data_IF_198354330326
#
_entry.id   IF_198354330326
#
_cell.length_a   1.000
_cell.length_b   1.000
_cell.length_c   1.000
_cell.angle_alpha   90.00
_cell.angle_beta   90.00
_cell.angle_gamma   90.00
#
_symmetry.space_group_name_H-M   'P 1'
#
loop_
_entity.id
_entity.type
_entity.pdbx_description
1 polymer ?
#
# COMPACT_ATOMS: atom_id res chain seq x y z
N UNK A 1 -1.53 17.17 -9.68
CA UNK A 1 -3.15 17.17 -9.49
C UNK A 1 -3.27 18.02 -8.20
N UNK A 2 -5.07 18.47 -8.58
CA UNK A 2 -5.51 18.75 -7.39
C UNK A 2 -6.59 17.19 -6.82
N UNK A 3 -5.70 16.85 -5.81
CA UNK A 3 -6.34 15.34 -4.91
C UNK A 3 -7.83 15.83 -4.70
N UNK A 4 -8.32 15.11 -5.29
CA UNK A 4 -10.26 15.17 -4.34
C UNK A 4 -10.49 13.87 -3.88
N UNK A 5 -12.03 14.04 -3.47
CA UNK A 5 -12.79 13.17 -3.11
C UNK A 5 -12.77 12.02 -4.16
N UNK A 6 -13.61 12.42 -5.59
CA UNK A 6 -13.45 11.39 -6.35
C UNK A 6 -12.08 10.35 -6.51
N UNK A 7 -11.06 10.73 -6.87
CA UNK A 7 -9.44 10.32 -6.89
C UNK A 7 -9.11 9.42 -5.43
N UNK A 8 -10.17 9.73 -4.13
CA UNK A 8 -10.17 9.61 -3.15
C UNK A 8 -10.42 8.05 -2.89
N UNK A 9 -12.13 8.28 -3.51
CA UNK A 9 -13.07 7.09 -3.53
C UNK A 9 -12.66 6.24 -5.24
N UNK A 10 -11.88 6.54 -5.63
CA UNK A 10 -11.65 5.83 -7.16
C UNK A 10 -10.84 4.32 -6.79
N UNK A 11 -9.76 4.88 -5.92
CA UNK A 11 -9.26 3.31 -5.36
C UNK A 11 -9.69 2.56 -4.36
N UNK A 12 -9.61 1.69 -3.95
CA UNK A 12 -9.82 0.86 -3.11
C UNK A 12 -9.37 1.07 -1.64
N UNK A 13 -7.87 1.51 -1.68
CA UNK A 13 -7.42 2.00 -0.69
C UNK A 13 -7.88 3.59 -0.45
N UNK A 14 -8.25 3.99 -0.90
CA UNK A 14 -9.22 5.46 -0.23
C UNK A 14 -10.51 5.23 0.33
N UNK A 15 -11.39 4.30 -0.14
CA UNK A 15 -12.31 3.80 0.26
C UNK A 15 -11.76 3.27 1.92
N UNK A 16 -11.12 2.18 1.74
CA UNK A 16 -10.81 1.71 3.03
C UNK A 16 -10.43 2.12 3.92
N UNK A 17 -9.65 3.64 3.90
CA UNK A 17 -9.28 4.91 4.48
C UNK A 17 -10.50 5.44 5.02
N UNK A 18 -11.27 5.89 4.14
CA UNK A 18 -12.47 6.41 4.65
C UNK A 18 -13.75 5.62 5.56
N UNK A 19 -13.89 4.44 5.14
CA UNK A 19 -14.25 3.07 5.68
C UNK A 19 -13.64 3.04 7.30
N UNK A 20 -12.17 3.16 7.38
CA UNK A 20 -11.79 3.21 9.02
C UNK A 20 -11.78 3.97 9.67
N UNK A 21 -12.02 5.32 9.13
CA UNK A 21 -11.98 6.54 9.85
C UNK A 21 -13.61 6.54 10.26
N UNK A 22 -14.64 6.36 9.95
CA UNK A 22 -15.97 5.89 10.42
C UNK A 22 -16.33 4.24 11.03
N UNK A 23 -15.47 3.59 11.02
CA UNK A 23 -15.68 2.26 12.09
C UNK A 23 -14.61 2.94 13.33
N UNK A 24 -13.79 3.30 13.02
CA UNK A 24 -12.85 3.63 14.81
C UNK A 24 -13.98 4.50 15.32
N UNK A 25 -14.78 5.46 14.62
CA UNK A 25 -15.33 6.61 15.35
C UNK A 25 -16.97 6.20 15.75
N UNK A 26 -17.53 5.07 15.20
CA UNK A 26 -18.79 4.25 16.00
C UNK A 26 -18.76 2.77 15.78
N UNK A 27 -19.23 2.47 16.96
CA UNK A 27 -19.07 1.10 17.46
C UNK A 27 -20.62 0.48 16.82
N UNK A 28 -21.85 1.13 16.09
CA UNK A 28 -22.38 0.50 15.73
C UNK A 28 -22.19 0.49 14.00
N UNK A 29 -21.22 1.34 13.66
CA UNK A 29 -21.02 0.72 12.07
C UNK A 29 -19.92 0.11 11.75
N UNK A 30 -18.98 -0.03 13.24
CA UNK A 30 -18.25 -1.25 13.16
C UNK A 30 -18.68 -2.92 13.35
N UNK A 31 -19.66 -2.81 13.97
CA UNK A 31 -20.31 -4.26 14.06
C UNK A 31 -21.45 -3.83 12.53
N UNK A 32 -21.88 -2.94 11.95
CA UNK A 32 -22.44 -3.49 10.75
C UNK A 32 -21.57 -3.44 9.62
N UNK A 33 -20.42 -3.12 9.75
CA UNK A 33 -19.54 -3.29 8.53
C UNK A 33 -18.92 -4.70 8.73
N UNK A 34 -18.52 -5.37 10.13
CA UNK A 34 -17.88 -6.34 10.38
C UNK A 34 -18.70 -7.56 9.86
N UNK A 35 -20.17 -7.54 9.93
CA UNK A 35 -21.08 -8.43 9.98
C UNK A 35 -21.36 -8.40 8.37
N UNK A 36 -21.80 -7.11 7.42
CA UNK A 36 -21.69 -7.56 6.03
C UNK A 36 -20.17 -7.80 5.38
N UNK A 37 -19.31 -7.21 5.68
CA UNK A 37 -17.83 -7.64 4.73
C UNK A 37 -17.67 -9.56 5.27
N UNK A 38 -18.09 -9.78 6.04
CA UNK A 38 -18.07 -11.55 6.78
C UNK A 38 -18.08 -12.10 5.57
N UNK A 39 -20.25 -11.70 5.20
CA UNK A 39 -20.53 -12.42 4.11
C UNK A 39 -20.44 -11.99 2.55
N UNK A 40 -19.51 -10.51 2.56
CA UNK A 40 -19.16 -10.42 1.08
C UNK A 40 -17.29 -11.10 0.89
N UNK A 41 -16.71 -11.31 2.04
CA UNK A 41 -15.51 -11.90 2.07
C UNK A 41 -15.28 -13.34 0.85
N UNK A 42 -14.62 -13.31 0.24
CA UNK A 42 -14.19 -14.57 -0.84
C UNK A 42 -13.68 -15.47 0.23
N UNK A 43 -12.87 -15.44 0.53
CA UNK A 43 -12.33 -16.83 1.67
C UNK A 43 -13.33 -16.94 2.61
N UNK A 44 -14.87 -16.05 2.93
CA UNK A 44 -15.65 -16.85 3.71
C UNK A 44 -15.68 -18.12 3.65
N UNK A 45 -15.39 -18.72 5.10
CA UNK A 45 -15.95 -20.73 5.25
C UNK A 45 -14.60 -21.35 5.03
N UNK A 46 -13.56 -20.80 4.22
CA UNK A 46 -12.51 -21.19 4.07
C UNK A 46 -11.14 -20.61 4.65
N UNK A 47 -10.82 -19.42 4.94
CA UNK A 47 -9.56 -18.72 5.21
C UNK A 47 -10.20 -17.46 6.22
N UNK A 48 -11.49 -17.22 6.21
CA UNK A 48 -11.99 -16.47 7.06
C UNK A 48 -13.29 -16.88 7.92
N UNK A 49 -13.08 -16.88 8.92
CA UNK A 49 -14.40 -17.63 10.08
C UNK A 49 -14.66 -16.88 11.15
N UNK A 50 -16.02 -17.34 11.05
CA UNK A 50 -16.80 -16.29 12.45
C UNK A 50 -16.21 -16.81 13.59
N UNK A 51 -15.92 -16.37 14.78
CA UNK A 51 -15.60 -16.90 15.75
C UNK A 51 -17.15 -16.70 16.55
N UNK A 52 -17.61 -17.54 16.62
CA UNK A 52 -19.23 -17.24 18.01
C UNK A 52 -19.00 -17.14 19.15
N UNK A 53 -18.69 -17.00 20.32
CA UNK A 53 -18.98 -16.39 21.38
C UNK A 53 -20.01 -17.34 21.92
N UNK A 54 -19.44 -18.77 22.40
CA UNK A 54 -20.01 -19.53 23.59
C UNK A 54 -20.31 -21.42 22.24
N UNK A 55 -18.96 -22.19 22.70
CA UNK A 55 -20.06 -23.29 22.68
C UNK A 55 -21.94 -24.08 22.98
N UNK A 56 -21.96 -23.69 22.42
CA UNK A 56 -23.24 -24.13 22.56
C UNK A 56 -24.57 -24.16 20.89
N UNK A 57 -24.79 -25.53 20.55
CA UNK A 57 -25.29 -25.15 19.21
C UNK A 57 -26.58 -24.68 19.10
N UNK A 58 -27.02 -23.67 19.00
CA UNK A 58 -28.00 -22.69 18.24
C UNK A 58 -27.07 -21.63 17.10
N UNK A 59 -27.09 -22.07 16.13
CA UNK A 59 -27.02 -21.23 15.19
C UNK A 59 -28.33 -20.01 14.96
N UNK A 60 -28.32 -19.33 16.22
CA UNK A 60 -29.01 -17.89 15.89
C UNK A 60 -28.62 -17.36 14.28
N UNK A 61 -29.21 -17.54 13.59
CA UNK A 61 -29.12 -16.62 12.30
C UNK A 61 -29.06 -14.98 12.36
N UNK A 62 -27.75 -14.67 12.95
CA UNK A 62 -27.51 -13.42 12.59
C UNK A 62 -28.20 -12.77 11.53
N UNK A 63 -28.83 -11.50 11.58
CA UNK A 63 -29.69 -10.82 10.15
C UNK A 63 -28.17 -10.59 9.93
N UNK A 64 -28.71 -10.96 8.17
CA UNK A 64 -27.61 -10.53 7.31
C UNK A 64 -27.79 -8.96 7.31
N UNK A 65 -26.74 -8.52 7.47
CA UNK A 65 -26.32 -6.76 7.44
C UNK A 65 -25.97 -6.75 5.97
N UNK A 66 -26.93 -5.85 5.03
CA UNK A 66 -26.64 -5.45 3.69
C UNK A 66 -25.99 -4.50 3.45
N UNK A 67 -25.02 -4.18 2.11
CA UNK A 67 -24.40 -2.56 2.60
C UNK A 67 -25.40 -1.64 2.37
N UNK A 68 -26.85 -1.84 2.10
CA UNK A 68 -27.50 -0.36 2.15
C UNK A 68 -27.51 -0.29 3.77
N UNK A 69 -27.64 -1.62 4.88
CA UNK A 69 -27.76 -1.34 6.06
C UNK A 69 -26.66 -0.25 6.89
N UNK A 70 -25.56 -0.85 6.22
CA UNK A 70 -23.94 -0.41 6.56
C UNK A 70 -24.32 1.01 6.05
N UNK A 71 -24.69 1.74 4.67
CA UNK A 71 -24.66 3.04 4.23
C UNK A 71 -25.60 3.66 5.34
N UNK A 72 -26.83 3.00 6.19
CA UNK A 72 -27.88 3.84 6.43
C UNK A 72 -27.13 4.28 8.24
N UNK A 73 -26.07 3.65 8.61
CA UNK A 73 -25.50 3.48 9.76
C UNK A 73 -24.20 4.37 9.37
N UNK A 74 -23.36 4.60 8.43
CA UNK A 74 -22.08 5.66 8.39
C UNK A 74 -23.35 7.15 8.10
N UNK A 75 -24.41 6.92 7.57
CA UNK A 75 -25.26 8.14 7.31
C UNK A 75 -25.69 8.92 8.84
N UNK A 76 -26.38 7.84 9.85
CA UNK A 76 -26.76 8.30 10.79
C UNK A 76 -25.37 8.56 11.66
N UNK A 77 -24.27 7.85 11.69
CA UNK A 77 -23.20 8.18 12.70
C UNK A 77 -22.45 9.49 12.09
N UNK A 78 -22.66 9.80 10.46
CA UNK A 78 -21.97 11.42 10.56
C UNK A 78 -20.48 10.95 10.10
N UNK A 79 -19.99 12.55 9.99
CA UNK A 79 -18.76 12.54 9.58
C UNK A 79 -17.56 12.64 10.93
N UNK A 80 -16.69 12.06 10.92
CA UNK A 80 -16.07 11.72 12.16
C UNK A 80 -15.18 13.11 12.34
N UNK A 81 -14.52 13.43 13.33
CA UNK A 81 -13.30 14.16 13.40
C UNK A 81 -11.98 13.51 12.92
N UNK A 82 -11.59 14.67 11.65
CA UNK A 82 -10.38 14.52 10.52
C UNK A 82 -9.07 14.90 11.58
N UNK A 83 -8.87 14.48 12.29
CA UNK A 83 -7.64 15.27 13.42
C UNK A 83 -6.27 14.35 12.30
N UNK A 84 -4.86 14.62 12.74
CA UNK A 84 -3.91 13.80 12.11
C UNK A 84 -3.87 12.55 12.61
N UNK A 85 -3.82 12.59 13.91
CA UNK A 85 -3.37 11.08 14.52
C UNK A 85 -4.86 9.79 13.54
N UNK A 86 -5.87 10.53 14.13
CA UNK A 86 -6.73 9.57 12.95
C UNK A 86 -6.70 9.25 11.79
N UNK A 87 -6.12 10.42 10.75
CA UNK A 87 -5.79 10.24 9.79
C UNK A 87 -4.61 9.19 9.39
N UNK A 88 -3.74 9.03 10.18
CA UNK A 88 -2.54 8.47 10.15
C UNK A 88 -2.54 6.64 10.26
N UNK A 89 -3.69 6.73 11.24
CA UNK A 89 -4.07 5.73 11.56
C UNK A 89 -4.94 5.10 10.59
N UNK A 90 -5.75 5.27 10.48
CA UNK A 90 -7.12 5.20 9.36
C UNK A 90 -6.02 4.86 7.80
N UNK A 91 -5.12 5.99 7.54
CA UNK A 91 -4.26 5.32 6.24
C UNK A 91 -3.10 4.19 6.61
N UNK A 92 -2.79 4.25 7.59
CA UNK A 92 -1.84 2.87 8.04
C UNK A 92 -2.96 1.80 7.94
N UNK A 93 -4.17 1.27 8.62
CA UNK A 93 -5.20 0.76 8.43
C UNK A 93 -5.25 0.17 7.04
N UNK A 94 -5.38 1.12 5.96
CA UNK A 94 -6.16 0.98 4.79
C UNK A 94 -4.51 0.51 4.00
N UNK A 95 -3.27 0.88 4.54
CA UNK A 95 -2.71 0.73 3.58
C UNK A 95 -1.75 -1.25 3.73
N UNK A 96 -1.84 -1.64 5.54
CA UNK A 96 -1.76 -2.95 5.52
C UNK A 96 -2.36 -3.75 5.43
N UNK A 97 -3.84 -3.38 4.99
CA UNK A 97 -4.68 -4.19 3.97
C UNK A 97 -4.53 -4.29 2.43
N UNK A 98 -3.18 -3.93 2.46
CA UNK A 98 -3.21 -3.94 0.43
C UNK A 98 -2.27 -5.05 0.59
N UNK A 99 -3.16 -6.42 -0.19
CA UNK A 99 -2.68 -7.67 -0.41
C UNK A 99 -2.74 -8.08 -1.79
N UNK A 100 -1.93 -7.92 -3.03
CA UNK A 100 -2.16 -8.26 -3.85
C UNK A 100 -2.36 -8.98 -4.87
N UNK A 101 -1.87 -10.10 -3.88
CA UNK A 101 -1.85 -11.26 -4.28
C UNK A 101 -3.23 -12.49 -4.29
N UNK A 102 -3.78 -11.77 -3.72
CA UNK A 102 -5.00 -12.23 -3.46
C UNK A 102 -6.47 -11.73 -3.55
N UNK A 103 -7.39 -12.01 -4.54
CA UNK A 103 -8.89 -10.99 -4.58
C UNK A 103 -8.81 -9.87 -3.13
N UNK A 104 -9.72 -9.01 -3.40
CA UNK A 104 -10.03 -7.90 -1.97
C UNK A 104 -10.74 -8.48 -0.99
N UNK A 105 -10.70 -8.20 -0.05
CA UNK A 105 -11.10 -8.78 1.54
C UNK A 105 -12.57 -8.07 1.51
N UNK A 106 -13.31 -8.59 2.23
CA UNK A 106 -14.57 -8.44 2.33
C UNK A 106 -15.06 -6.90 2.69
N UNK A 107 -14.36 -5.95 3.60
CA UNK A 107 -14.73 -4.99 3.63
C UNK A 107 -13.98 -4.02 2.22
N UNK A 108 -12.99 -4.25 1.60
CA UNK A 108 -12.42 -3.96 0.06
C UNK A 108 -13.86 -3.82 -1.16
N UNK A 109 -14.40 -5.50 -0.83
CA UNK A 109 -15.88 -5.12 -1.50
C UNK A 109 -17.04 -4.46 -0.89
N UNK A 110 -17.28 -4.72 0.54
CA UNK A 110 -18.02 -3.61 0.64
C UNK A 110 -18.01 -2.03 0.31
N UNK A 111 -17.14 -1.78 0.48
CA UNK A 111 -16.72 -0.39 0.18
C UNK A 111 -16.38 -0.27 -0.97
N UNK A 112 -16.20 -0.45 -1.87
CA UNK A 112 -16.64 -0.35 -3.45
C UNK A 112 -18.19 -0.81 -3.77
N UNK A 113 -19.27 -0.94 -2.96
CA UNK A 113 -20.81 -1.39 -3.12
C UNK A 113 -20.99 0.62 -3.41
N UNK A 114 -21.89 0.24 -4.32
CA UNK A 114 -22.79 1.96 -4.59
C UNK A 114 -23.29 2.41 -3.62
N UNK A 115 -23.64 1.97 -2.45
CA UNK A 115 -24.27 2.44 -1.34
C UNK A 115 -23.65 2.84 0.06
N UNK A 116 -22.35 1.91 -0.53
CA UNK A 116 -21.50 2.06 0.96
C UNK A 116 -20.49 3.62 0.56
N UNK A 117 -20.62 3.48 -0.98
CA UNK A 117 -19.59 4.52 -1.36
C UNK A 117 -20.10 5.96 -1.37
N UNK A 118 -21.48 5.56 -2.06
CA UNK A 118 -21.93 7.04 -1.92
C UNK A 118 -21.80 7.60 -0.53
N UNK A 119 -22.24 6.73 0.35
CA UNK A 119 -22.36 6.78 1.67
C UNK A 119 -20.72 7.83 2.64
N UNK A 120 -19.61 7.15 2.01
CA UNK A 120 -18.33 7.43 2.23
C UNK A 120 -17.89 8.89 1.42
N UNK A 121 -19.37 9.35 0.78
CA UNK A 121 -18.50 11.04 0.12
C UNK A 121 -18.36 11.99 0.99
N UNK A 122 -19.18 12.49 1.91
CA UNK A 122 -18.75 13.18 2.94
C UNK A 122 -17.67 13.28 4.02
N UNK A 123 -17.17 11.98 4.29
CA UNK A 123 -16.09 11.73 4.92
C UNK A 123 -14.87 11.69 3.93
N UNK A 124 -14.89 11.56 2.93
CA UNK A 124 -13.98 11.48 1.47
C UNK A 124 -13.60 13.31 1.15
N UNK A 125 -14.74 14.11 1.16
CA UNK A 125 -14.80 15.59 1.18
C UNK A 125 -14.41 16.45 2.48
N UNK A 126 -14.28 15.71 3.41
CA UNK A 126 -13.54 16.15 4.88
C UNK A 126 -12.34 16.08 4.92
N UNK A 127 -11.84 14.84 4.33
CA UNK A 127 -10.22 14.10 4.31
C UNK A 127 -9.60 15.11 3.32
N UNK A 128 -10.02 15.21 1.93
CA UNK A 128 -9.19 15.75 1.35
C UNK A 128 -8.76 17.53 1.47
N UNK A 129 -10.31 17.92 2.32
CA UNK A 129 -10.31 19.27 2.28
C UNK A 129 -9.07 20.12 4.14
N UNK A 130 -9.10 18.33 4.37
CA UNK A 130 -8.28 18.64 6.10
C UNK A 130 -7.26 19.44 5.99
N UNK A 131 -6.55 20.32 6.60
CA UNK A 131 -5.31 20.99 6.50
C UNK A 131 -3.84 19.28 6.86
N UNK A 132 -4.38 18.18 7.58
CA UNK A 132 -3.65 17.40 7.90
C UNK A 132 -3.62 16.68 6.49
N UNK A 133 -3.72 16.58 5.84
CA UNK A 133 -3.55 15.83 4.25
C UNK A 133 -2.83 16.90 3.52
N UNK A 134 -2.50 18.32 3.88
CA UNK A 134 -1.64 18.84 2.93
C UNK A 134 -0.59 17.88 2.01
N UNK A 135 -0.11 17.49 3.17
CA UNK A 135 1.34 17.02 2.62
C UNK A 135 1.17 15.89 1.91
N UNK A 136 0.22 15.38 1.66
CA UNK A 136 -0.28 13.76 0.92
C UNK A 136 -0.42 13.93 -0.49
N UNK A 137 -0.34 15.21 -0.94
CA UNK A 137 0.63 15.17 -2.26
C UNK A 137 1.67 16.24 -2.67
N UNK A 138 2.47 16.34 -1.42
CA UNK A 138 3.67 17.20 -1.61
C UNK A 138 4.68 15.93 -1.93
N UNK A 139 5.53 16.55 -3.17
CA UNK A 139 6.81 16.13 -3.64
C UNK A 139 7.67 15.72 -2.81
N UNK A 140 8.71 14.42 -3.09
CA UNK A 140 9.58 14.17 -2.24
C UNK A 140 10.86 15.17 -1.57
N UNK A 141 10.74 14.86 -0.42
CA UNK A 141 10.75 16.21 0.91
C UNK A 141 12.52 15.63 0.83
N UNK A 142 13.44 16.76 0.06
CA UNK A 142 14.56 15.55 -0.04
C UNK A 142 15.08 16.49 1.10
N UNK A 143 15.20 17.60 2.05
CA UNK A 143 15.60 17.79 3.12
C UNK A 143 15.44 17.05 4.66
N UNK A 144 14.58 16.26 4.18
CA UNK A 144 14.00 15.25 5.75
C UNK A 144 13.78 14.65 5.48
N UNK A 145 14.51 12.82 4.93
CA UNK A 145 14.61 12.01 4.36
C UNK A 145 14.36 11.11 6.29
N UNK A 146 14.17 10.16 6.32
CA UNK A 146 15.16 8.81 6.87
C UNK A 146 14.53 7.67 5.67
N UNK A 147 15.89 6.48 5.97
CA UNK A 147 15.62 4.72 6.05
C UNK A 147 15.22 4.32 7.37
N UNK A 148 14.45 3.64 6.93
CA UNK A 148 13.95 2.79 7.73
C UNK A 148 13.71 1.16 7.37
N UNK A 149 14.01 0.66 8.56
CA UNK A 149 14.17 -0.60 8.53
C UNK A 149 13.48 -1.30 9.96
N UNK A 150 12.57 -2.31 9.51
CA UNK A 150 11.55 -2.64 10.56
C UNK A 150 12.04 -4.20 10.66
N UNK A 151 11.83 -4.59 11.56
CA UNK A 151 12.72 -6.07 12.19
C UNK A 151 11.08 -6.82 11.60
N UNK A 152 11.59 -8.22 11.16
CA UNK A 152 10.62 -9.09 10.71
C UNK A 152 9.99 -10.34 12.09
N UNK A 153 11.12 -10.10 13.07
CA UNK A 153 10.82 -10.98 14.21
C UNK A 153 10.65 -10.16 15.42
N UNK A 154 10.09 -10.40 16.62
CA UNK A 154 9.83 -9.79 17.78
C UNK A 154 10.53 -8.71 18.58
N UNK A 155 10.37 -8.18 19.01
CA UNK A 155 10.77 -6.84 20.18
C UNK A 155 12.21 -7.38 20.95
N UNK A 156 11.98 -8.50 21.33
CA UNK A 156 13.29 -9.15 22.42
C UNK A 156 14.29 -10.09 21.28
N UNK A 157 13.93 -9.82 19.97
CA UNK A 157 15.61 -10.58 19.26
C UNK A 157 16.01 -9.29 19.65
N UNK A 158 17.93 -9.37 19.55
CA UNK A 158 18.28 -8.93 19.45
C UNK A 158 19.00 -8.69 18.31
N UNK A 159 18.85 -7.09 17.98
CA UNK A 159 19.56 -6.54 16.53
C UNK A 159 20.62 -7.47 16.45
N UNK A 160 20.92 -7.95 15.29
CA UNK A 160 22.76 -8.19 15.39
C UNK A 160 23.25 -7.49 15.33
N UNK A 161 24.45 -7.69 16.26
CA UNK A 161 25.44 -6.62 16.92
C UNK A 161 26.12 -6.27 15.98
N UNK A 162 25.89 -6.74 14.76
CA UNK A 162 27.01 -6.25 13.21
C UNK A 162 25.86 -6.51 12.09
N UNK A 163 25.86 -5.76 10.72
CA UNK A 163 25.22 -6.26 9.72
C UNK A 163 23.92 -5.99 9.59
N UNK A 164 23.37 -4.59 10.22
CA UNK A 164 21.65 -4.18 9.11
C UNK A 164 22.31 -4.48 7.68
N UNK A 165 21.29 -4.91 7.23
CA UNK A 165 21.48 -4.91 5.70
C UNK A 165 21.98 -4.14 4.70
N UNK A 166 23.58 -4.43 4.33
CA UNK A 166 24.20 -3.00 4.10
C UNK A 166 23.50 -2.30 2.92
N UNK A 167 23.84 -1.23 2.63
CA UNK A 167 23.70 -0.19 1.05
C UNK A 167 24.02 -1.38 0.45
N UNK A 168 23.55 -1.29 -0.85
CA UNK A 168 23.40 -3.02 -1.41
C UNK A 168 24.83 -2.85 -2.09
N UNK A 169 25.52 -4.38 -1.23
CA UNK A 169 26.85 -4.45 -1.53
C UNK A 169 27.31 -4.71 -2.99
N UNK A 170 26.12 -4.98 -4.08
CA UNK A 170 26.62 -5.12 -5.46
C UNK A 170 26.11 -3.44 -5.89
N UNK A 171 26.17 -2.39 -5.51
CA UNK A 171 25.52 -0.94 -5.84
C UNK A 171 24.56 -1.09 -6.80
N UNK A 172 23.42 -0.22 -6.68
CA UNK A 172 21.97 -0.25 -7.37
C UNK A 172 21.96 -1.01 -9.02
N UNK A 173 23.16 -0.20 -9.91
CA UNK A 173 22.73 -0.42 -10.85
C UNK A 173 23.42 -1.81 -11.55
N UNK A 174 23.89 -2.93 -10.75
CA UNK A 174 23.83 -4.33 -10.51
C UNK A 174 22.41 -4.77 -9.90
N UNK A 175 21.87 -4.56 -9.02
CA UNK A 175 20.68 -4.70 -8.74
C UNK A 175 19.92 -4.67 -9.38
N UNK A 176 19.57 -3.58 -10.13
CA UNK A 176 18.44 -3.09 -11.37
C UNK A 176 18.74 -4.04 -12.49
N UNK A 177 20.10 -4.58 -12.74
CA UNK A 177 20.35 -5.29 -14.25
C UNK A 177 20.62 -6.87 -13.98
N UNK A 178 20.75 -7.35 -12.54
CA UNK A 178 20.44 -8.28 -12.02
C UNK A 178 18.71 -8.70 -12.05
N UNK A 179 17.83 -7.97 -11.56
CA UNK A 179 16.31 -7.66 -11.89
C UNK A 179 15.76 -7.85 -13.14
N UNK A 180 16.24 -6.91 -13.62
CA UNK A 180 15.21 -7.07 -15.27
C UNK A 180 16.22 -8.09 -16.16
N UNK A 181 17.26 -8.78 -15.45
CA UNK A 181 17.86 -10.22 -16.21
C UNK A 181 16.49 -10.80 -16.13
N UNK A 182 16.77 -10.93 -14.55
CA UNK A 182 15.87 -11.82 -14.04
C UNK A 182 14.40 -11.98 -14.28
N UNK A 183 13.45 -10.69 -14.54
CA UNK A 183 12.34 -10.13 -15.04
C UNK A 183 11.95 -10.90 -16.56
N UNK A 184 12.93 -10.51 -17.28
CA UNK A 184 12.52 -11.16 -18.64
C UNK A 184 12.99 -12.73 -18.34
N UNK A 185 13.83 -13.10 -18.22
CA UNK A 185 13.68 -14.62 -17.46
C UNK A 185 12.49 -15.77 -17.60
N UNK A 186 12.22 -15.00 -16.29
CA UNK A 186 10.71 -15.30 -15.83
C UNK A 186 9.58 -15.31 -16.99
N UNK A 187 9.28 -13.76 -17.90
CA UNK A 187 8.76 -13.95 -18.62
C UNK A 187 8.74 -14.86 -19.76
N UNK A 188 9.74 -15.28 -20.22
CA UNK A 188 10.73 -15.98 -21.29
C UNK A 188 9.89 -17.43 -21.04
N UNK A 189 10.27 -17.77 -19.73
CA UNK A 189 10.05 -19.35 -19.09
C UNK A 189 8.37 -19.35 -18.88
N UNK A 190 7.50 -18.34 -18.83
CA UNK A 190 6.45 -19.03 -18.00
C UNK A 190 5.44 -18.99 -19.57
N UNK A 191 5.27 -19.02 -20.79
CA UNK A 191 4.66 -19.11 -22.25
C UNK A 191 4.06 -20.66 -21.47
N UNK A 192 5.03 -21.62 -20.65
CA UNK A 192 4.34 -22.93 -20.59
C UNK A 192 2.78 -23.30 -20.01
N UNK A 193 3.04 -21.94 -18.88
CA UNK A 193 1.87 -21.86 -17.90
C UNK A 193 0.72 -20.38 -18.21
N UNK A 194 0.64 -20.09 -19.79
CA UNK A 194 -0.35 -19.20 -20.47
C UNK A 194 -1.58 -20.06 -20.49
N UNK A 195 -1.48 -21.72 -20.56
CA UNK A 195 -2.84 -22.65 -20.60
C UNK A 195 -3.48 -22.86 -19.36
N UNK A 196 -2.60 -22.50 -18.42
CA UNK A 196 -3.19 -22.47 -16.86
C UNK A 196 -4.78 -21.27 -16.78
N UNK A 197 -5.59 -21.77 -16.73
CA UNK A 197 -7.12 -20.68 -16.48
C UNK A 197 -6.74 -19.98 -15.02
N UNK A 198 -7.23 -18.77 -15.26
CA UNK A 198 -7.20 -17.62 -14.40
C UNK A 198 -8.37 -18.38 -13.20
N UNK A 199 -7.57 -17.87 -12.05
CA UNK A 199 -7.96 -18.36 -10.54
C UNK A 199 -7.80 -19.56 -10.27
N UNK A 200 -6.73 -20.54 -11.26
CA UNK A 200 -6.15 -21.99 -10.73
C UNK A 200 -4.92 -21.59 -10.15
N UNK A 201 -4.93 -21.46 -8.60
CA UNK A 201 -3.99 -22.31 -7.59
C UNK A 201 -2.40 -21.69 -7.80
N UNK A 202 -2.44 -20.54 -8.57
CA UNK A 202 -0.44 -19.99 -8.85
C UNK A 202 -0.91 -18.69 -8.65
N UNK A 203 0.24 -18.46 -7.49
CA UNK A 203 0.72 -17.08 -6.82
C UNK A 203 2.13 -17.14 -7.28
N UNK A 204 2.46 -15.51 -7.53
CA UNK A 204 3.93 -15.69 -7.48
C UNK A 204 4.33 -13.88 -7.27
N UNK A 205 4.98 -13.44 -8.56
CA UNK A 205 5.31 -12.25 -8.46
C UNK A 205 4.44 -11.00 -8.76
N UNK A 206 3.83 -10.49 -7.78
CA UNK A 206 2.78 -9.32 -7.62
C UNK A 206 3.57 -7.78 -8.06
N UNK A 207 4.43 -7.62 -7.13
CA UNK A 207 4.85 -6.13 -7.31
C UNK A 207 5.48 -5.42 -8.66
N UNK A 208 5.07 -4.62 -8.52
CA UNK A 208 5.54 -3.41 -9.72
C UNK A 208 6.38 -2.56 -8.95
N UNK A 209 6.77 -2.23 -7.46
CA UNK A 209 8.30 -1.69 -6.98
C UNK A 209 9.33 -1.93 -7.72
N UNK A 210 10.14 -1.25 -7.38
CA UNK A 210 11.63 -1.26 -7.74
C UNK A 210 12.17 -2.64 -6.64
N UNK A 211 13.31 -3.18 -7.62
CA UNK A 211 13.63 -4.61 -6.38
C UNK A 211 14.13 -4.15 -5.06
N UNK A 212 14.05 -5.18 -4.36
CA UNK A 212 14.24 -4.80 -3.08
C UNK A 212 16.08 -5.24 -3.07
N UNK A 213 16.45 -4.17 -2.38
CA UNK A 213 17.91 -4.63 -2.30
C UNK A 213 18.64 -3.08 -3.20
N UNK A 214 17.42 -1.79 -3.45
CA UNK A 214 17.68 -0.80 -3.55
C UNK A 214 17.32 0.17 -2.16
N UNK A 215 18.06 0.82 -2.06
CA UNK A 215 17.81 2.06 -0.81
C UNK A 215 16.02 3.11 -1.11
N UNK A 216 15.90 2.94 0.26
CA UNK A 216 14.02 3.39 0.20
C UNK A 216 14.36 4.42 1.28
N UNK A 217 13.49 5.60 0.95
CA UNK A 217 13.55 7.06 1.96
C UNK A 217 12.07 7.64 2.17
N UNK A 218 11.58 7.82 3.26
CA UNK A 218 10.17 8.51 3.22
C UNK A 218 10.49 9.63 4.30
N UNK A 219 9.28 10.83 4.31
CA UNK A 219 9.92 12.72 5.11
C UNK A 219 8.95 11.39 6.62
N UNK A 220 9.62 12.78 7.98
CA UNK A 220 9.26 13.02 8.45
C UNK A 220 7.74 13.29 8.49
N UNK A 221 7.27 12.94 9.15
CA UNK A 221 6.08 13.19 9.78
C UNK A 221 5.86 13.84 11.66
N UNK A 222 5.32 15.17 11.85
CA UNK A 222 5.30 15.93 12.50
C UNK A 222 4.75 15.03 13.99
N UNK A 223 5.23 15.01 14.96
CA UNK A 223 4.82 13.99 15.81
C UNK A 223 4.71 12.46 15.77
N UNK A 224 4.93 11.55 15.04
CA UNK A 224 4.41 10.95 14.41
C UNK A 224 5.94 9.69 14.25
N UNK A 225 6.97 10.57 13.34
CA UNK A 225 8.02 10.33 13.35
C UNK A 225 8.36 10.10 11.51
N UNK A 226 9.17 8.95 11.11
CA UNK A 226 9.49 8.26 9.26
C UNK A 226 7.70 8.19 8.84
N UNK A 227 7.19 8.45 8.09
CA UNK A 227 5.96 7.84 7.62
C UNK A 227 5.94 6.26 7.41
N UNK A 228 7.01 5.63 6.68
CA UNK A 228 7.12 4.13 6.91
C UNK A 228 7.22 3.62 7.85
N UNK A 229 7.11 4.08 9.39
CA UNK A 229 6.90 3.29 10.14
C UNK A 229 6.04 2.71 10.63
N UNK A 230 4.53 3.93 9.87
CA UNK A 230 3.35 3.12 9.82
C UNK A 230 2.82 2.62 8.53
N UNK A 231 3.61 2.84 7.36
CA UNK A 231 2.71 2.93 6.42
C UNK A 231 3.42 1.97 5.36
N UNK A 232 3.18 0.42 5.80
CA UNK A 232 3.79 -0.29 5.56
C UNK A 232 2.35 -1.41 4.80
N UNK A 233 2.72 -1.69 3.49
CA UNK A 233 1.82 -2.81 3.42
C UNK A 233 2.25 -4.14 3.30
N UNK A 234 0.87 -4.80 3.83
CA UNK A 234 1.17 -6.28 4.64
C UNK A 234 2.33 -6.46 5.43
N UNK A 235 1.83 -5.53 6.18
CA UNK A 235 3.26 -5.39 7.38
C UNK A 235 3.80 -5.98 8.71
N UNK A 236 2.44 -6.99 8.46
CA UNK A 236 2.90 -7.92 9.79
C UNK A 236 2.64 -7.50 11.29
N UNK A 237 2.42 -6.33 11.07
CA UNK A 237 2.20 -5.70 12.86
C UNK A 237 4.02 -5.61 13.55
N UNK A 238 5.03 -5.10 12.35
CA UNK A 238 6.41 -4.78 13.09
C UNK A 238 6.47 -3.90 14.71
N UNK A 239 6.91 -3.79 15.87
CA UNK A 239 7.24 -3.66 16.49
C UNK A 239 8.72 -3.44 17.16
N UNK A 240 9.36 -3.16 16.09
CA UNK A 240 10.70 -2.70 16.35
C UNK A 240 11.25 -2.09 14.96
N UNK A 241 12.14 -0.95 14.56
CA UNK A 241 12.51 -0.92 13.37
C UNK A 241 14.15 0.03 13.93
N UNK A 242 14.84 0.13 13.30
CA UNK A 242 15.95 1.23 13.03
C UNK A 242 15.49 2.22 12.19
N UNK A 243 15.92 3.28 12.42
CA UNK A 243 15.49 4.62 11.42
C UNK A 243 16.97 5.33 11.56
N UNK A 244 17.59 5.55 10.36
CA UNK A 244 19.04 6.39 9.74
C UNK A 244 17.88 7.69 9.10
N UNK A 245 18.30 8.90 10.05
CA UNK A 245 18.23 10.20 8.40
C UNK A 245 19.64 9.89 7.67
N UNK A 246 19.22 10.44 6.40
CA UNK A 246 19.46 10.75 5.42
C UNK A 246 19.98 11.87 4.55
N UNK A 247 20.98 11.75 3.87
CA UNK A 247 21.97 12.77 3.23
C UNK A 247 21.02 12.50 1.70
N UNK A 248 21.06 13.75 0.62
CA UNK A 248 20.56 13.68 -0.35
C UNK A 248 21.31 14.44 -1.05
N UNK A 249 21.69 14.31 -2.68
CA UNK A 249 22.62 15.02 -3.12
C UNK A 249 21.92 16.15 -3.90
N UNK A 250 22.49 17.67 -3.22
CA UNK A 250 21.61 19.06 -4.01
C UNK A 250 21.36 18.48 -5.44
N UNK A 251 19.86 18.54 -5.87
CA UNK A 251 19.31 18.36 -7.26
C UNK A 251 19.25 17.26 -7.71
N UNK A 252 19.50 16.29 -6.95
CA UNK A 252 18.86 15.19 -6.91
C UNK A 252 17.26 14.68 -7.99
N UNK A 253 17.54 14.22 -8.73
CA UNK A 253 16.21 13.84 -10.00
C UNK A 253 15.08 12.81 -9.63
N UNK A 254 14.36 13.23 -8.96
CA UNK A 254 13.32 12.18 -8.54
C UNK A 254 12.05 12.47 -9.85
N UNK A 255 11.27 11.18 -10.40
CA UNK A 255 10.19 11.44 -10.37
C UNK A 255 9.68 11.25 -9.88
N UNK A 256 8.04 12.03 -9.73
CA UNK A 256 7.33 11.88 -8.98
C UNK A 256 5.72 11.23 -9.27
N UNK A 257 5.26 10.34 -8.48
CA UNK A 257 3.82 9.38 -8.72
C UNK A 257 3.07 10.32 -7.67
N UNK A 258 2.16 11.20 -8.53
CA UNK A 258 1.01 11.60 -7.41
C UNK A 258 -0.78 11.43 -8.17
N UNK A 259 -0.33 10.60 -9.17
CA UNK A 259 -1.58 10.13 -9.71
C UNK A 259 -0.79 8.63 -10.52
N UNK A 260 -2.65 8.10 -10.99
CA UNK A 260 -3.06 6.93 -12.33
C UNK A 260 -2.14 7.46 -13.09
N UNK A 261 -2.39 8.64 -13.83
CA UNK A 261 -1.52 9.39 -15.13
C UNK A 261 -0.41 9.53 -15.17
N UNK A 262 0.26 9.82 -13.97
CA UNK A 262 2.18 9.73 -13.96
C UNK A 262 2.40 8.09 -13.74
N UNK A 263 1.52 7.63 -13.31
CA UNK A 263 2.17 6.20 -13.28
C UNK A 263 1.91 5.33 -14.51
N UNK A 264 1.09 5.59 -15.30
CA UNK A 264 0.50 5.39 -16.75
C UNK A 264 1.79 5.88 -17.81
N UNK A 265 2.19 7.06 -17.45
CA UNK A 265 3.04 7.82 -18.42
C UNK A 265 4.61 7.15 -18.02
N UNK A 266 4.70 6.89 -16.86
CA UNK A 266 6.03 6.32 -16.36
C UNK A 266 6.27 4.60 -17.00
N UNK A 267 5.07 3.84 -16.78
CA UNK A 267 5.00 2.81 -17.95
C UNK A 267 5.16 3.15 -19.21
N UNK A 268 3.96 3.97 -19.75
CA UNK A 268 4.41 4.00 -21.58
C UNK A 268 5.73 4.14 -21.81
N UNK A 269 6.85 5.15 -21.25
CA UNK A 269 7.60 5.74 -21.54
C UNK A 269 8.99 4.70 -21.20
N UNK A 270 8.67 3.89 -20.57
CA UNK A 270 9.85 2.92 -20.31
C UNK A 270 9.11 1.38 -19.50
N UNK A 271 8.61 0.67 -20.97
CA UNK A 271 7.65 -0.41 -21.13
C UNK A 271 8.31 -1.54 -20.44
N UNK A 272 8.58 -2.22 -19.40
CA UNK A 272 8.98 -3.68 -19.27
C UNK A 272 7.68 -4.97 -19.22
N UNK A 273 7.55 -5.21 -19.66
CA UNK A 273 6.74 -6.90 -20.24
C UNK A 273 6.43 -7.41 -19.46
N UNK A 274 5.10 -7.69 -18.40
CA UNK A 274 5.22 -8.22 -17.58
C UNK A 274 3.93 -9.33 -17.44
N UNK A 275 3.45 -9.58 -18.46
CA UNK A 275 2.28 -10.24 -18.34
C UNK A 275 1.77 -11.88 -18.08
N UNK A 276 3.02 -12.56 -18.72
CA UNK A 276 2.87 -13.51 -17.96
C UNK A 276 2.94 -14.26 -16.58
N UNK A 277 3.96 -13.88 -15.78
CA UNK A 277 4.10 -13.63 -14.65
C UNK A 277 3.26 -13.00 -13.64
N UNK A 278 2.70 -11.62 -14.00
CA UNK A 278 1.86 -11.14 -12.91
C UNK A 278 0.23 -11.53 -13.33
N UNK A 279 -0.05 -12.10 -14.29
CA UNK A 279 -1.30 -11.75 -14.55
C UNK A 279 -2.42 -12.66 -13.65
N UNK A 280 -1.75 -13.55 -12.93
CA UNK A 280 -2.65 -14.52 -12.13
C UNK A 280 -3.09 -13.69 -10.74
N UNK A 281 -1.75 -13.11 -10.08
CA UNK A 281 -2.21 -12.00 -8.91
C UNK A 281 -2.58 -10.83 -9.49
N UNK A 282 -2.48 -10.23 -10.38
CA UNK A 282 -2.51 -8.85 -10.93
C UNK A 282 -4.59 -9.27 -11.50
N UNK A 283 -5.45 -10.34 -12.24
CA UNK A 283 -6.22 -10.64 -12.13
C UNK A 283 -7.13 -10.93 -10.81
N UNK A 284 -6.27 -11.47 -9.82
CA UNK A 284 -6.78 -11.40 -8.60
C UNK A 284 -7.54 -10.47 -7.86
N UNK A 285 -6.33 -9.14 -7.74
CA UNK A 285 -6.75 -8.44 -7.22
C UNK A 285 -7.54 -7.42 -7.87
N UNK A 286 -7.54 -7.21 -9.39
CA UNK A 286 -8.01 -6.26 -10.53
C UNK A 286 -9.46 -6.86 -10.94
N UNK A 287 -10.02 -7.93 -10.90
CA UNK A 287 -10.88 -8.60 -11.74
C UNK A 287 -9.93 -8.67 -13.47
N UNK A 288 -9.24 -7.79 -13.84
CA UNK A 288 -8.88 -7.83 -15.40
C UNK A 288 -8.01 -9.25 -15.89
N UNK A 289 -8.91 -9.73 -16.97
CA UNK A 289 -8.17 -11.01 -16.97
C UNK A 289 -7.64 -11.09 -18.41
N UNK A 290 -7.69 -9.73 -19.43
CA UNK A 290 -7.30 -9.62 -20.89
C UNK A 290 -6.40 -8.65 -20.93
N UNK A 291 -5.62 -9.10 -21.80
CA UNK A 291 -4.49 -7.54 -22.25
C UNK A 291 -2.88 -8.07 -22.07
N UNK A 292 -2.17 -6.97 -22.50
CA UNK A 292 -1.07 -7.07 -21.92
C UNK A 292 -0.97 -6.44 -20.65
N UNK A 293 0.35 -6.82 -19.89
CA UNK A 293 0.96 -6.18 -18.78
C UNK A 293 1.83 -5.39 -18.88
N UNK A 294 2.17 -4.34 -18.38
CA UNK A 294 3.50 -3.55 -17.92
C UNK A 294 3.87 -3.13 -16.49
N UNK A 295 5.34 -2.84 -16.08
CA UNK A 295 5.37 -1.95 -15.53
C UNK A 295 6.63 -1.08 -15.77
N UNK A 296 7.26 -0.42 -14.93
CA UNK A 296 8.54 0.68 -15.30
C UNK A 296 9.56 -0.59 -15.33
N UNK A 297 10.43 -0.43 -16.36
CA UNK A 297 11.64 -1.03 -16.01
C UNK A 297 12.77 0.05 -16.03
N UNK A 298 12.85 -0.17 -14.19
CA UNK A 298 13.69 0.52 -13.44
C UNK A 298 15.09 0.57 -13.89
N UNK A 299 15.71 -0.02 -14.42
CA UNK A 299 17.56 -0.06 -15.34
C UNK A 299 17.13 1.17 -16.20
N UNK A 300 16.00 0.93 -17.06
CA UNK A 300 15.94 2.14 -17.85
C UNK A 300 15.78 3.66 -17.27
N UNK A 301 14.18 3.53 -16.15
CA UNK A 301 14.45 4.74 -15.67
C UNK A 301 15.56 5.38 -14.62
N UNK A 302 16.32 4.52 -14.22
CA UNK A 302 17.81 5.15 -13.42
C UNK A 302 18.64 6.09 -14.61
N UNK A 303 18.47 5.32 -15.71
CA UNK A 303 19.07 6.59 -16.78
C UNK A 303 18.87 7.77 -17.09
N UNK A 304 17.67 8.41 -16.46
CA UNK A 304 17.09 9.49 -16.79
C UNK A 304 16.91 10.38 -15.20
N UNK A 305 16.58 9.28 -13.89
CA UNK A 305 16.27 9.70 -12.79
C UNK A 305 17.22 8.89 -11.94
N UNK A 306 17.41 9.92 -10.19
CA UNK A 306 18.21 9.42 -9.02
C UNK A 306 16.97 8.40 -8.47
N UNK A 307 15.87 8.91 -7.92
CA UNK A 307 14.27 8.30 -7.42
C UNK A 307 13.92 8.38 -8.21
N UNK A 308 12.62 7.78 -7.86
CA UNK A 308 10.99 7.55 -7.99
C UNK A 308 10.20 7.73 -6.45
N UNK A 309 9.27 8.83 -6.33
CA UNK A 309 8.65 8.64 -5.13
C UNK A 309 7.00 8.89 -5.56
N UNK A 310 6.26 8.22 -4.65
CA UNK A 310 5.15 7.85 -4.84
C UNK A 310 4.24 8.75 -3.47
N UNK A 311 3.86 9.30 -3.81
CA UNK A 311 3.14 10.37 -2.73
C UNK A 311 2.05 9.92 -2.08
N UNK A 312 1.32 10.34 -0.94
CA UNK A 312 0.33 9.24 -0.32
C UNK A 312 -0.97 9.83 -1.39
N UNK A 313 -1.19 10.68 -1.87
CA UNK A 313 -2.53 10.65 -2.88
C UNK A 313 -2.18 10.17 -4.28
N UNK A 314 -0.99 9.95 -4.73
CA UNK A 314 -1.13 8.98 -5.96
C UNK A 314 -1.29 7.89 -5.25
N UNK A 315 -0.71 7.13 -4.06
CA UNK A 315 -1.13 5.91 -3.61
C UNK A 315 -2.55 5.86 -3.67
N UNK A 316 -3.12 6.27 -2.60
CA UNK A 316 -4.25 6.18 -2.77
C UNK A 316 -5.20 6.54 -3.90
N UNK A 317 -4.92 6.92 -5.06
CA UNK A 317 -5.55 7.15 -6.21
C UNK A 317 -5.12 5.85 -6.92
N UNK A 318 -3.94 5.37 -7.07
CA UNK A 318 -3.97 3.81 -7.89
C UNK A 318 -3.23 2.56 -7.55
N UNK A 319 -2.84 2.52 -5.89
CA UNK A 319 -2.40 1.51 -5.71
C UNK A 319 -3.63 0.24 -5.46
N UNK A 320 -3.22 -0.81 -6.43
CA UNK A 320 -3.91 -2.04 -6.68
C UNK A 320 -5.49 -1.77 -7.53
N UNK A 321 -4.90 -0.96 -8.60
CA UNK A 321 -6.20 -0.35 -9.67
C UNK A 321 -5.12 -0.77 -11.21
N UNK A 322 -5.97 -1.41 -12.22
CA UNK A 322 -5.92 -1.54 -12.95
C UNK A 322 -6.03 -0.30 -14.22
N UNK A 323 -5.04 0.34 -14.36
CA UNK A 323 -4.05 2.00 -14.92
C UNK A 323 -3.94 1.47 -16.24
N UNK A 324 -4.91 1.80 -17.02
CA UNK A 324 -4.53 2.03 -18.07
C UNK A 324 -3.60 2.49 -18.67
N UNK A 325 -2.69 1.97 -19.79
CA UNK A 325 -1.13 2.55 -20.63
C UNK A 325 -1.01 2.77 -21.30
N UNK A 326 -1.76 2.04 -22.11
CA UNK A 326 -2.35 2.30 -24.06
C UNK A 326 -3.58 1.10 -24.15
N UNK A 327 -4.14 1.34 -25.33
CA UNK A 327 -4.94 0.21 -26.03
C UNK A 327 -4.25 -1.10 -25.82
N UNK A 328 -5.27 -2.18 -24.85
CA UNK A 328 -4.78 -3.43 -24.85
C UNK A 328 -3.38 -3.65 -23.58
N UNK A 329 -3.15 -2.44 -23.01
CA UNK A 329 -1.56 -2.60 -21.98
C UNK A 329 -2.49 -1.95 -21.08
N UNK A 330 -2.11 -2.71 -19.77
CA UNK A 330 -2.41 -2.07 -18.51
C UNK A 330 -1.18 -2.35 -17.40
N UNK A 331 -1.00 -1.47 -16.32
CA UNK A 331 -0.42 -1.86 -15.14
C UNK A 331 -0.86 -1.51 -13.94
N UNK A 332 -0.19 -2.33 -12.94
CA UNK A 332 -1.06 -2.01 -11.08
C UNK A 332 0.09 -1.71 -10.66
N UNK A 333 0.04 -0.77 -9.80
CA UNK A 333 1.05 -0.33 -9.08
C UNK A 333 0.56 -0.86 -7.25
N UNK A 334 1.24 -2.04 -7.53
CA UNK A 334 1.59 -2.73 -6.36
C UNK A 334 2.75 -3.01 -5.03
N UNK A 335 3.34 -2.88 -4.38
CA UNK A 335 4.09 -3.48 -3.32
C UNK A 335 5.19 -2.34 -3.45
N UNK A 336 4.04 -1.01 -2.75
CA UNK A 336 5.07 0.72 -2.71
C UNK A 336 4.08 1.20 -1.90
N UNK A 337 4.59 1.21 -0.79
CA UNK A 337 3.95 2.66 0.79
C UNK A 337 4.09 3.70 0.20
N UNK A 338 3.09 4.26 0.49
CA UNK A 338 2.91 5.68 0.24
C UNK A 338 3.96 6.38 0.94
N UNK A 339 4.34 7.63 0.07
CA UNK A 339 5.66 8.85 0.81
C UNK A 339 6.85 7.95 0.57
N UNK A 340 6.79 7.01 -0.64
CA UNK A 340 8.29 6.30 -0.24
C UNK A 340 9.25 6.39 -1.83
N UNK A 341 10.25 6.91 -1.44
CA UNK A 341 11.25 6.85 -2.52
C UNK A 341 12.05 5.95 -2.56
N UNK A 342 12.13 5.34 -3.76
CA UNK A 342 13.05 4.47 -4.10
C UNK A 342 13.94 5.35 -4.83
N UNK A 343 15.23 4.53 -4.40
CA UNK A 343 16.40 5.39 -4.83
C UNK A 343 16.97 4.27 -6.18
N UNK A 344 17.36 4.96 -7.74
CA UNK A 344 17.60 3.99 -8.20
C UNK A 344 19.41 4.08 -8.91
N UNK A 345 19.87 5.32 -8.02
CA UNK A 345 21.19 5.18 -8.11
C UNK A 345 21.79 5.39 -6.37
N UNK A 346 23.14 5.35 -6.41
CA UNK A 346 23.72 5.07 -5.25
C UNK A 346 24.10 6.17 -4.38
N UNK A 347 23.11 7.21 -4.54
CA UNK A 347 22.83 8.87 -4.21
C UNK A 347 22.78 9.18 -2.15
N UNK A 348 21.96 7.80 -1.57
CA UNK A 348 21.66 7.18 -0.65
C UNK A 348 22.65 7.61 0.68
N UNK A 349 23.09 8.80 1.80
CA UNK A 349 24.15 8.53 2.62
C UNK A 349 23.25 8.38 3.65
N UNK A 350 23.28 7.31 4.12
CA UNK A 350 22.82 7.04 5.85
C UNK A 350 23.66 7.35 6.74
N UNK A 351 22.67 8.28 7.69
CA UNK A 351 23.67 8.35 9.36
C UNK A 351 23.83 7.16 10.21
N UNK A 352 23.67 7.84 11.46
CA UNK A 352 23.85 6.61 12.44
C UNK A 352 22.44 6.39 12.59
N UNK A 353 21.76 5.06 12.82
CA UNK A 353 20.59 4.50 13.08
C UNK A 353 20.37 4.41 14.40
N UNK A 354 18.99 5.00 14.56
CA UNK A 354 18.17 4.79 16.02
C UNK A 354 17.44 3.82 16.54
N UNK A 355 17.33 3.36 17.09
CA UNK A 355 16.35 2.01 17.23
C UNK A 355 15.24 3.14 17.89
N UNK A 356 14.06 2.29 17.19
CA UNK A 356 11.97 2.80 17.70
C UNK A 356 11.54 1.54 18.14
N UNK A 357 10.74 1.36 18.90
CA UNK A 357 9.65 0.81 19.48
C UNK A 357 8.09 1.34 19.21
N UNK A 358 7.19 0.28 19.18
CA UNK A 358 5.84 0.42 18.93
C UNK A 358 5.37 0.02 20.26
N UNK A 359 4.97 1.11 20.86
CA UNK A 359 4.13 1.36 22.00
C UNK A 359 2.81 1.18 21.76
N UNK A 360 2.37 -0.45 22.36
CA UNK A 360 1.06 -0.44 21.52
C UNK A 360 -0.44 -0.19 22.86
N UNK A 361 -0.12 0.35 23.95
CA UNK A 361 -0.81 0.87 24.83
C UNK A 361 -1.22 2.31 24.20
N UNK A 362 -0.24 2.60 23.80
CA UNK A 362 -0.23 4.30 23.25
C UNK A 362 -0.29 4.68 22.03
N UNK A 363 -0.30 3.61 21.29
CA UNK A 363 -0.42 3.21 19.91
C UNK A 363 0.56 4.23 19.23
N UNK A 364 1.47 4.09 19.30
CA UNK A 364 2.68 4.93 18.62
C UNK A 364 3.92 4.54 18.81
N UNK A 365 4.70 5.29 17.96
CA UNK A 365 6.26 4.56 17.82
C UNK A 365 7.01 5.93 18.43
N UNK A 366 7.32 5.54 18.88
CA UNK A 366 8.78 6.33 19.93
C UNK A 366 10.63 5.71 19.90
N UNK A 367 11.50 6.31 19.42
CA UNK A 367 12.31 6.39 19.60
C UNK A 367 12.98 5.57 21.18
N UNK A 368 13.53 4.41 20.97
CA UNK A 368 14.13 3.17 22.11
C UNK A 368 14.97 4.39 23.09
N UNK A 369 14.84 4.49 23.96
CA UNK A 369 15.78 5.28 25.21
C UNK A 369 16.86 4.16 25.66
N UNK A 370 18.06 4.88 25.34
CA UNK A 370 18.89 3.86 26.06
C UNK A 370 18.93 3.40 27.23
#
# INVERSE_FOLDING_TARGET
MTFDADDLLAGPRGRRLCLALVVDADDGVREAVRDAAYELDPGRGTTVMRLGAGGHRHASRTPRVSPTDVARAIDAAGVPAVDARRLLLALAAAVDHARYWQPPDGEDVLAATPEVCAALRPVADAVVTSPHTRWWSAPCATAEQSAVRVSPYDADAAWPERGVVQAPVDGAARVLDAWRRATRRTEQRWPAERGVPLGEGTSGEWWSSPPHGLARTTRHVDGFGPASLWLAEDSYGPDAALVAAVTLPEGARVIEVDGPQEWADLCRRFPLEVTASRRHDWFRTTGRGEGRWVLPDWAAVAEVADGVHVSVAGYLATAGRAVPVADGVTSVPAGWSPDTTWWLRDVVEEGPAVGWRYDRERDAWAPARD
#
